data_IF_664946873699
#
_entry.id   IF_664946873699
#
_cell.length_a   1.000
_cell.length_b   1.000
_cell.length_c   1.000
_cell.angle_alpha   90.00
_cell.angle_beta   90.00
_cell.angle_gamma   90.00
#
_symmetry.space_group_name_H-M   'P 1'
#
loop_
_entity.id
_entity.type
_entity.pdbx_description
1 polymer ?
#
# COMPACT_ATOMS: atom_id res chain seq x y z
N UNK A 1 -23.37 -2.51 70.71
CA UNK A 1 -24.47 -4.06 70.48
C UNK A 1 -24.03 -3.96 69.11
N UNK A 2 -24.15 -5.06 68.40
CA UNK A 2 -24.50 -5.54 67.29
C UNK A 2 -23.24 -5.27 66.38
N UNK A 3 -22.29 -6.22 65.66
CA UNK A 3 -22.19 -7.50 64.96
C UNK A 3 -23.14 -7.20 63.60
N UNK A 4 -23.09 -7.28 62.72
CA UNK A 4 -22.73 -8.85 62.07
C UNK A 4 -22.12 -8.22 60.39
N UNK A 5 -20.78 -8.78 59.72
CA UNK A 5 -20.46 -9.75 58.78
C UNK A 5 -20.74 -9.35 57.56
N UNK A 6 -19.72 -9.66 56.65
CA UNK A 6 -19.70 -9.31 54.95
C UNK A 6 -20.21 -10.73 54.72
N UNK A 7 -20.02 -11.19 53.42
CA UNK A 7 -19.93 -10.47 51.93
C UNK A 7 -20.92 -11.58 50.82
N UNK A 8 -20.92 -11.20 50.05
CA UNK A 8 -21.40 -12.32 48.36
C UNK A 8 -22.37 -11.88 47.98
N UNK A 9 -22.21 -10.70 47.62
CA UNK A 9 -23.28 -10.43 46.50
C UNK A 9 -22.34 -9.87 44.86
N UNK A 10 -20.65 -9.67 44.53
CA UNK A 10 -20.73 -9.27 43.88
C UNK A 10 -19.54 -9.85 42.92
N UNK A 11 -19.94 -11.56 42.91
CA UNK A 11 -19.10 -12.32 41.96
C UNK A 11 -19.84 -13.29 41.13
N UNK A 12 -21.14 -13.29 41.12
CA UNK A 12 -21.92 -13.98 40.15
C UNK A 12 -22.88 -13.44 38.93
N UNK A 13 -22.52 -12.70 38.45
CA UNK A 13 -22.74 -11.85 37.01
C UNK A 13 -21.73 -11.91 35.78
N UNK A 14 -20.54 -13.13 36.23
CA UNK A 14 -19.29 -13.19 35.60
C UNK A 14 -19.71 -14.34 34.95
N UNK A 15 -20.94 -15.33 35.40
CA UNK A 15 -20.48 -16.76 34.46
C UNK A 15 -22.26 -16.84 33.53
N UNK A 16 -23.05 -15.82 33.22
CA UNK A 16 -24.66 -16.35 32.69
C UNK A 16 -24.57 -15.60 31.37
N UNK A 17 -23.28 -15.64 30.45
CA UNK A 17 -23.15 -14.94 29.14
C UNK A 17 -22.17 -15.92 28.12
N UNK A 18 -22.45 -17.26 28.16
CA UNK A 18 -21.79 -18.07 27.84
C UNK A 18 -22.95 -19.26 27.59
N UNK A 19 -24.15 -19.19 27.27
CA UNK A 19 -25.05 -20.16 26.86
C UNK A 19 -25.96 -19.48 26.02
N UNK A 20 -25.99 -19.06 24.85
CA UNK A 20 -26.70 -18.90 23.40
C UNK A 20 -26.12 -18.89 22.47
N UNK A 21 -26.81 -19.89 21.46
CA UNK A 21 -26.07 -19.85 20.29
C UNK A 21 -24.71 -20.86 19.52
N UNK A 22 -25.00 -22.06 20.54
CA UNK A 22 -24.68 -23.45 19.38
C UNK A 22 -25.70 -23.65 19.16
N UNK A 23 -26.52 -24.05 17.78
CA UNK A 23 -25.82 -24.51 16.60
C UNK A 23 -26.68 -23.98 15.26
N UNK A 24 -25.88 -24.07 14.18
CA UNK A 24 -26.32 -23.67 13.09
C UNK A 24 -25.18 -23.70 12.19
N UNK A 25 -25.26 -25.05 11.62
CA UNK A 25 -23.15 -25.45 11.08
C UNK A 25 -23.01 -24.56 9.93
N UNK A 26 -21.86 -24.72 9.40
CA UNK A 26 -21.11 -23.58 8.66
C UNK A 26 -21.58 -23.82 6.86
N UNK A 27 -22.60 -22.36 6.62
CA UNK A 27 -21.91 -22.39 5.30
C UNK A 27 -20.78 -22.00 4.96
N UNK A 28 -20.18 -22.46 4.14
CA UNK A 28 -18.84 -22.40 4.29
C UNK A 28 -18.52 -21.28 3.08
N UNK A 29 -17.65 -20.43 3.19
CA UNK A 29 -17.43 -19.46 2.09
C UNK A 29 -17.53 -20.05 0.76
N UNK A 30 -19.04 -19.66 0.00
CA UNK A 30 -19.49 -19.19 -1.24
C UNK A 30 -17.68 -19.64 -1.93
N UNK A 31 -16.75 -20.12 -2.72
CA UNK A 31 -15.41 -20.12 -3.38
C UNK A 31 -16.27 -18.79 -4.44
N UNK A 32 -15.82 -17.84 -4.68
CA UNK A 32 -16.38 -16.21 -5.54
C UNK A 32 -15.61 -17.07 -6.69
N UNK A 33 -15.97 -17.68 -7.17
CA UNK A 33 -15.92 -17.62 -8.75
C UNK A 33 -14.91 -17.15 -8.97
N UNK A 34 -13.54 -16.56 -10.01
CA UNK A 34 -13.62 -15.56 -10.12
C UNK A 34 -14.33 -15.10 -11.40
N UNK A 35 -14.37 -13.78 -11.43
CA UNK A 35 -15.56 -13.13 -12.05
C UNK A 35 -14.22 -13.18 -13.43
N UNK A 36 -14.81 -14.32 -14.23
CA UNK A 36 -14.03 -13.96 -15.73
C UNK A 36 -14.53 -13.31 -16.33
N UNK A 37 -13.49 -12.57 -16.62
CA UNK A 37 -13.56 -11.12 -17.42
C UNK A 37 -13.40 -10.22 -17.46
N UNK A 38 -12.35 -9.53 -16.05
CA UNK A 38 -11.63 -8.29 -15.60
C UNK A 38 -10.83 -8.25 -16.85
N UNK A 39 -10.72 -7.65 -17.92
CA UNK A 39 -9.46 -7.58 -18.66
C UNK A 39 -8.61 -7.47 -18.04
N UNK A 40 -7.73 -8.30 -17.74
CA UNK A 40 -6.26 -8.13 -17.85
C UNK A 40 -5.45 -6.87 -18.70
N UNK A 41 -5.19 -6.10 -17.35
CA UNK A 41 -4.63 -4.90 -18.23
C UNK A 41 -3.25 -5.32 -18.90
N UNK A 42 -3.04 -5.04 -20.26
CA UNK A 42 -2.02 -5.11 -20.97
C UNK A 42 -0.95 -5.87 -20.13
N UNK A 43 -0.58 -7.07 -20.54
CA UNK A 43 0.51 -7.89 -19.67
C UNK A 43 1.58 -6.92 -20.20
N UNK A 44 2.61 -6.95 -19.35
CA UNK A 44 4.06 -6.14 -19.57
C UNK A 44 5.11 -6.64 -19.68
N UNK A 45 5.19 -6.54 -21.18
CA UNK A 45 6.79 -7.41 -21.65
C UNK A 45 7.85 -6.14 -21.34
N UNK A 46 8.28 -6.49 -20.41
CA UNK A 46 9.82 -5.68 -20.24
C UNK A 46 10.82 -5.45 -21.20
N UNK A 47 11.08 -4.55 -21.71
CA UNK A 47 12.72 -4.16 -22.72
C UNK A 47 13.46 -3.11 -22.04
N UNK A 48 14.59 -3.70 -21.63
CA UNK A 48 15.33 -3.07 -20.83
C UNK A 48 14.63 -2.65 -19.41
N UNK A 49 16.10 -3.09 -18.66
CA UNK A 49 15.84 -3.07 -17.14
C UNK A 49 15.00 -2.77 -16.42
N UNK A 50 14.38 -3.49 -15.92
CA UNK A 50 13.08 -3.73 -15.13
C UNK A 50 12.70 -2.75 -13.99
N UNK A 51 11.45 -2.62 -13.29
CA UNK A 51 11.07 -1.43 -12.59
C UNK A 51 12.24 -1.47 -11.68
N UNK A 52 12.39 -2.71 -11.04
CA UNK A 52 13.09 -3.19 -9.24
C UNK A 52 14.40 -1.72 -9.22
N UNK A 53 15.34 -1.80 -10.35
CA UNK A 53 16.28 -0.61 -10.42
C UNK A 53 15.72 0.78 -10.35
N UNK A 54 14.74 1.11 -10.61
CA UNK A 54 13.94 2.47 -10.28
C UNK A 54 13.51 2.52 -9.29
N UNK A 55 12.92 1.52 -8.97
CA UNK A 55 12.47 1.56 -7.30
C UNK A 55 13.48 1.17 -6.54
N UNK A 56 14.94 1.16 -6.51
CA UNK A 56 15.75 1.27 -5.65
C UNK A 56 16.51 2.54 -6.02
N UNK A 57 16.79 3.18 -6.88
CA UNK A 57 17.12 4.45 -7.36
C UNK A 57 16.34 5.32 -6.39
N UNK A 58 14.93 5.28 -6.50
CA UNK A 58 14.12 6.34 -5.91
C UNK A 58 14.05 6.21 -4.33
N UNK A 59 14.27 4.80 -3.67
CA UNK A 59 14.52 4.78 -2.80
C UNK A 59 16.21 5.32 -1.98
N UNK A 60 16.93 5.30 -2.32
CA UNK A 60 18.25 5.84 -2.40
C UNK A 60 18.07 7.66 -2.07
N UNK A 61 17.00 8.03 -3.57
CA UNK A 61 17.25 9.08 -3.55
C UNK A 61 16.00 9.49 -2.47
N UNK A 62 14.79 9.29 -1.82
CA UNK A 62 14.45 9.53 -1.16
C UNK A 62 14.99 9.43 0.19
N UNK A 63 15.93 8.60 0.78
CA UNK A 63 16.40 8.70 1.81
C UNK A 63 17.89 9.67 2.14
N UNK A 64 18.69 9.81 1.05
CA UNK A 64 19.41 11.18 0.87
C UNK A 64 19.17 12.56 1.15
N UNK A 65 17.44 12.79 0.30
CA UNK A 65 16.66 13.86 0.38
C UNK A 65 16.14 14.19 1.42
N UNK A 66 15.73 13.10 2.80
CA UNK A 66 14.76 13.54 3.31
C UNK A 66 15.25 12.17 4.90
N UNK A 67 16.75 12.33 4.85
CA UNK A 67 17.24 11.61 6.08
C UNK A 67 16.35 11.74 7.65
N UNK A 68 15.74 12.78 7.94
CA UNK A 68 14.87 12.94 9.13
C UNK A 68 13.45 11.77 9.26
N UNK A 69 13.49 11.62 7.90
CA UNK A 69 12.17 11.07 8.00
C UNK A 69 12.41 9.11 8.17
N UNK A 70 13.45 9.08 8.01
CA UNK A 70 14.16 7.51 8.61
C UNK A 70 13.58 6.93 10.03
N UNK A 71 13.34 8.43 10.97
CA UNK A 71 12.80 8.02 11.71
C UNK A 71 11.63 7.48 12.22
N UNK A 72 10.82 7.22 11.64
CA UNK A 72 9.16 6.75 11.64
C UNK A 72 9.24 5.79 10.11
N UNK A 73 7.98 5.17 10.35
CA UNK A 73 7.65 3.85 9.67
C UNK A 73 6.40 4.54 8.35
N UNK A 74 6.55 4.61 7.40
CA UNK A 74 5.50 5.52 6.29
C UNK A 74 5.43 4.45 5.41
N UNK A 75 3.83 4.69 4.99
CA UNK A 75 3.32 3.88 3.84
C UNK A 75 3.57 4.35 2.92
N UNK A 76 3.51 3.47 1.58
CA UNK A 76 4.22 3.88 0.52
C UNK A 76 2.47 3.30 -0.44
N UNK A 77 1.86 4.36 -1.16
CA UNK A 77 0.74 4.13 -1.78
C UNK A 77 1.10 4.52 -3.46
N UNK A 78 0.19 3.90 -4.46
CA UNK A 78 0.27 4.58 -6.09
C UNK A 78 -1.44 3.75 -6.09
N UNK A 79 -1.82 4.48 -7.31
CA UNK A 79 -2.81 4.09 -8.03
C UNK A 79 -3.01 2.81 -7.98
N UNK A 80 -3.61 2.04 -7.35
CA UNK A 80 -4.49 0.29 -7.95
C UNK A 80 -5.00 0.07 -8.63
N UNK A 81 -5.35 1.10 -9.74
CA UNK A 81 -5.57 1.00 -11.28
C UNK A 81 -4.50 0.63 -12.20
N UNK A 82 -3.19 0.78 -11.71
CA UNK A 82 -2.01 0.63 -12.41
C UNK A 82 -0.94 -0.46 -11.73
N UNK A 83 -1.15 -1.91 -12.26
CA UNK A 83 -1.03 -2.71 -12.10
C UNK A 83 0.42 -2.87 -11.78
N UNK A 84 1.58 -2.55 -12.89
CA UNK A 84 2.64 -2.70 -12.81
C UNK A 84 3.30 -1.37 -11.72
N UNK A 85 3.08 -0.50 -11.21
CA UNK A 85 3.17 0.10 -10.44
C UNK A 85 4.14 -0.34 -8.93
N UNK A 86 2.68 -1.60 -8.60
CA UNK A 86 3.38 -2.81 -7.48
C UNK A 86 4.82 -2.99 -7.52
N UNK A 87 5.54 -3.55 -8.83
CA UNK A 87 7.06 -3.85 -8.86
C UNK A 87 7.45 -2.60 -8.47
N UNK A 88 7.59 -1.04 -8.94
CA UNK A 88 8.04 -0.12 -8.33
C UNK A 88 8.15 0.25 -7.15
N UNK A 89 6.85 0.13 -6.31
CA UNK A 89 6.68 0.06 -5.16
C UNK A 89 7.09 -0.89 -3.79
N UNK A 90 7.24 -2.31 -4.64
CA UNK A 90 7.56 -3.02 -3.81
C UNK A 90 9.44 -2.76 -3.50
N UNK A 91 9.86 -2.73 -4.73
CA UNK A 91 11.37 -2.35 -4.51
C UNK A 91 11.76 -1.29 -4.18
N UNK A 92 11.17 0.00 -3.76
CA UNK A 92 11.31 0.58 -2.72
C UNK A 92 11.00 0.68 -1.54
N UNK A 93 9.98 -0.54 -1.00
CA UNK A 93 9.88 -0.86 0.33
C UNK A 93 11.31 -1.44 0.40
N UNK A 94 11.55 -2.76 -0.03
CA UNK A 94 12.77 -3.11 -0.15
C UNK A 94 14.12 -2.65 0.37
N UNK A 95 14.12 -1.56 -0.49
CA UNK A 95 15.47 -0.50 -0.17
C UNK A 95 15.21 0.39 0.78
N UNK A 96 14.20 0.65 1.41
CA UNK A 96 13.77 1.64 2.69
C UNK A 96 12.66 1.53 3.38
N UNK A 97 13.94 0.51 4.22
CA UNK A 97 13.04 -0.33 5.36
C UNK A 97 12.15 -0.03 6.13
N UNK A 98 12.30 1.42 6.44
CA UNK A 98 11.41 1.90 7.20
C UNK A 98 9.66 2.28 6.69
N UNK A 99 10.08 2.00 5.17
CA UNK A 99 8.33 2.40 4.32
C UNK A 99 7.65 0.57 4.54
N UNK A 100 6.41 0.56 3.73
CA UNK A 100 5.92 -0.29 3.85
C UNK A 100 4.50 0.01 2.35
N UNK A 101 4.58 -0.75 2.02
CA UNK A 101 3.39 -0.93 0.90
C UNK A 101 2.13 -1.14 1.62
N UNK A 102 1.36 -0.14 1.19
CA UNK A 102 -0.47 -0.21 1.28
C UNK A 102 -0.61 -1.66 0.97
N UNK A 103 -0.86 -1.89 -0.31
CA UNK A 103 -0.81 -3.04 -0.78
C UNK A 103 -0.46 -4.59 -0.01
N UNK A 104 0.68 -4.40 0.86
CA UNK A 104 1.36 -5.56 2.09
C UNK A 104 0.67 -5.32 3.05
N UNK A 105 -0.50 -4.51 3.40
CA UNK A 105 -1.42 -4.46 4.29
C UNK A 105 -2.96 -4.68 3.99
N UNK A 106 -3.08 -4.99 2.99
CA UNK A 106 -4.07 -5.36 2.09
C UNK A 106 -4.97 -4.03 2.14
N UNK A 107 -4.31 -2.89 1.73
CA UNK A 107 -5.31 -1.56 1.32
C UNK A 107 -4.70 -1.07 -0.10
N UNK A 108 -5.67 -0.86 -0.58
CA UNK A 108 -6.33 -0.17 -2.06
C UNK A 108 -6.73 1.34 -2.07
N UNK A 109 -6.21 1.77 -2.77
CA UNK A 109 -6.13 3.45 -2.86
C UNK A 109 -6.30 3.65 -4.13
N UNK A 110 -7.37 4.73 -5.12
CA UNK A 110 -7.15 5.34 -5.98
C UNK A 110 -6.44 6.64 -6.42
N UNK A 111 -6.24 7.07 -4.85
CA UNK A 111 -5.81 8.71 -4.69
C UNK A 111 -5.10 8.55 -4.02
N UNK A 112 -4.08 9.39 -3.68
CA UNK A 112 -3.70 9.55 -2.19
C UNK A 112 -3.73 10.26 -1.21
N UNK A 113 -5.21 11.08 -1.54
CA UNK A 113 -6.14 11.01 0.11
C UNK A 113 -7.08 10.12 0.26
N UNK A 114 -7.65 9.17 -0.19
CA UNK A 114 -7.99 8.02 -0.07
C UNK A 114 -6.72 7.09 0.63
N UNK A 115 -6.15 7.14 0.51
CA UNK A 115 -4.79 6.20 0.92
C UNK A 115 -4.43 7.20 2.28
N UNK A 116 -4.24 8.01 2.58
CA UNK A 116 -3.71 8.94 3.68
C UNK A 116 -4.90 9.14 4.76
N UNK A 117 -6.23 8.82 4.15
CA UNK A 117 -7.49 8.98 4.98
C UNK A 117 -7.75 7.28 5.85
N UNK A 118 -7.00 6.46 4.94
CA UNK A 118 -7.19 5.59 5.71
C UNK A 118 -5.58 4.48 6.42
N UNK A 119 -4.90 5.80 6.30
CA UNK A 119 -4.15 5.42 7.52
C UNK A 119 -4.22 5.73 8.98
N UNK A 120 -3.85 4.51 9.92
CA UNK A 120 -3.52 4.89 11.18
C UNK A 120 -2.50 6.09 11.41
N UNK A 121 -3.00 6.43 12.19
CA UNK A 121 -2.16 7.92 12.89
C UNK A 121 -1.06 7.64 13.88
N UNK A 122 -1.38 6.33 14.39
CA UNK A 122 -1.06 5.75 15.92
C UNK A 122 0.45 4.68 14.73
N UNK A 123 0.11 4.42 13.92
CA UNK A 123 1.15 2.96 13.46
C UNK A 123 2.30 3.87 12.76
N UNK A 124 1.58 4.79 11.61
CA UNK A 124 2.50 5.49 10.72
C UNK A 124 2.96 7.03 11.20
N UNK A 125 3.97 7.43 9.85
CA UNK A 125 4.43 8.78 10.14
C UNK A 125 3.48 10.01 9.10
N UNK A 126 3.50 9.00 8.26
CA UNK A 126 2.79 9.88 7.12
C UNK A 126 2.62 8.42 5.59
N UNK A 127 2.22 9.30 4.44
CA UNK A 127 2.07 8.86 3.50
C UNK A 127 3.11 9.01 2.45
N UNK A 128 3.42 8.24 1.29
CA UNK A 128 4.47 8.40 0.63
C UNK A 128 3.46 7.93 -0.76
N UNK A 129 3.00 9.11 -1.23
CA UNK A 129 2.62 8.75 -2.98
C UNK A 129 3.26 8.60 -4.29
N UNK A 130 3.05 7.55 -5.01
CA UNK A 130 3.97 7.49 -5.76
C UNK A 130 3.08 7.61 -7.18
N UNK A 131 3.27 9.01 -8.13
CA UNK A 131 2.36 8.82 -9.87
C UNK A 131 3.68 8.41 -10.76
N UNK A 132 3.47 7.63 -11.88
CA UNK A 132 4.49 7.65 -13.11
C UNK A 132 3.94 8.89 -13.79
N UNK A 133 4.93 9.47 -14.24
CA UNK A 133 4.98 10.49 -15.16
C UNK A 133 5.27 9.39 -16.44
N UNK A 134 4.55 9.16 -17.34
CA UNK A 134 4.93 8.43 -18.50
C UNK A 134 4.62 9.39 -19.93
N UNK A 135 5.05 9.60 -20.84
CA UNK A 135 5.20 9.77 -22.15
C UNK A 135 4.33 9.34 -22.70
N UNK A 136 3.92 9.89 -24.12
CA UNK A 136 3.23 9.79 -25.25
C UNK A 136 3.22 8.40 -25.96
N UNK A 137 4.68 7.97 -25.73
CA UNK A 137 5.42 6.98 -26.17
C UNK A 137 5.64 5.44 -25.38
N UNK A 138 4.51 5.76 -24.50
CA UNK A 138 4.03 4.30 -23.20
C UNK A 138 5.84 4.72 -22.41
N UNK A 139 6.85 5.36 -22.41
CA UNK A 139 7.67 5.15 -21.72
C UNK A 139 7.50 6.19 -19.95
N UNK A 140 8.19 5.21 -18.99
CA UNK A 140 8.29 6.04 -17.42
C UNK A 140 9.65 6.78 -17.74
N UNK A 141 9.04 8.21 -17.84
CA UNK A 141 10.17 9.10 -17.82
C UNK A 141 10.46 9.75 -16.53
N UNK A 142 9.98 9.85 -15.44
CA UNK A 142 9.89 10.22 -13.76
C UNK A 142 8.47 9.64 -13.05
N UNK A 143 8.97 9.35 -12.07
CA UNK A 143 7.68 9.25 -11.12
C UNK A 143 7.97 10.49 -9.95
N UNK A 144 6.77 10.91 -10.14
CA UNK A 144 6.11 11.85 -8.75
C UNK A 144 6.31 11.55 -7.57
N UNK A 145 6.57 12.21 -6.66
CA UNK A 145 6.02 11.48 -5.11
C UNK A 145 5.81 12.45 -4.81
N UNK A 146 4.94 11.89 -3.80
CA UNK A 146 3.84 13.07 -3.04
C UNK A 146 4.41 12.49 -1.32
N UNK A 147 4.57 13.57 -0.62
CA UNK A 147 5.79 13.34 0.44
C UNK A 147 4.21 14.00 1.42
N UNK A 148 3.68 13.33 2.67
CA UNK A 148 2.51 13.79 3.74
C UNK A 148 2.85 13.17 5.07
N UNK A 149 3.70 13.85 6.33
CA UNK A 149 3.37 13.57 7.51
C UNK A 149 2.34 13.75 7.56
N UNK A 150 1.91 12.64 9.17
CA UNK A 150 0.52 12.80 9.80
C UNK A 150 0.52 14.11 10.60
N UNK A 151 -0.99 14.86 10.31
CA UNK A 151 -0.96 15.69 11.12
C UNK A 151 -0.74 17.08 10.28
N UNK A 152 0.10 16.91 9.57
CA UNK A 152 0.66 17.88 8.33
C UNK A 152 0.36 18.10 7.30
N UNK A 153 -0.66 19.82 6.49
CA UNK A 153 -0.69 19.89 5.18
C UNK A 153 0.27 21.37 4.74
N UNK A 154 1.05 21.30 4.22
CA UNK A 154 0.76 20.91 2.35
C UNK A 154 1.54 19.39 2.60
N UNK A 155 0.91 18.63 1.62
CA UNK A 155 2.22 17.69 1.20
C UNK A 155 3.39 18.36 0.44
N UNK A 156 4.66 17.72 0.84
CA UNK A 156 5.98 18.12 -0.25
C UNK A 156 6.02 17.27 -1.94
N UNK A 157 6.03 18.05 -2.72
CA UNK A 157 5.94 17.13 -4.02
C UNK A 157 7.78 16.91 -4.75
N UNK A 158 7.69 15.97 -4.88
CA UNK A 158 9.49 15.88 -5.73
C UNK A 158 9.11 15.11 -7.02
N UNK A 159 9.93 15.58 -8.24
CA UNK A 159 10.11 14.53 -9.58
C UNK A 159 11.21 13.57 -8.85
N UNK A 160 11.32 12.43 -9.86
CA UNK A 160 12.38 11.32 -9.95
C UNK A 160 12.79 11.00 -11.15
N UNK A 161 13.77 11.53 -11.89
CA UNK A 161 14.12 10.96 -13.17
C UNK A 161 13.94 9.36 -13.47
N UNK A 162 13.58 8.86 -14.47
CA UNK A 162 13.87 7.19 -14.52
C UNK A 162 15.01 7.12 -15.07
N UNK A 163 15.64 5.93 -15.07
CA UNK A 163 16.27 5.81 -16.29
C UNK A 163 15.71 6.09 -17.38
N UNK A 164 16.88 6.37 -18.73
CA UNK A 164 16.41 6.22 -20.04
C UNK A 164 16.28 4.64 -20.55
N UNK A 165 14.96 4.98 -21.62
CA UNK A 165 14.53 3.32 -22.37
C UNK A 165 13.79 2.81 -21.62
N UNK A 166 13.33 2.87 -20.16
CA UNK A 166 12.58 2.06 -19.09
C UNK A 166 10.71 2.56 -20.56
N UNK A 167 10.08 1.02 -21.06
CA UNK A 167 9.04 1.27 -21.72
C UNK A 167 7.92 0.45 -20.58
N UNK A 168 6.93 0.92 -20.81
CA UNK A 168 5.83 0.12 -19.82
C UNK A 168 4.72 -0.28 -20.43
N UNK A 169 4.93 0.00 -21.93
CA UNK A 169 4.03 -0.78 -22.75
C UNK A 169 4.60 -2.03 -23.39
N UNK A 170 3.75 -2.95 -23.87
CA UNK A 170 4.29 -4.48 -24.33
C UNK A 170 5.20 -3.65 -26.04
N UNK A 171 6.16 -4.39 -26.00
CA UNK A 171 6.62 -4.39 -27.62
C UNK A 171 5.17 -4.69 -28.34
N UNK A 172 4.69 -3.40 -29.05
CA UNK A 172 4.39 -3.71 -30.40
C UNK A 172 5.19 -4.57 -31.65
N UNK A 173 4.25 -5.25 -32.00
CA UNK A 173 5.17 -6.33 -32.63
C UNK A 173 5.14 -5.36 -33.77
N UNK A 174 6.19 -5.14 -34.32
CA UNK A 174 6.60 -4.32 -35.64
C UNK A 174 7.21 -5.13 -36.36
N UNK A 175 6.55 -5.68 -36.98
CA UNK A 175 7.29 -6.25 -38.55
C UNK A 175 7.70 -7.86 -38.10
N UNK A 176 6.86 -8.73 -38.29
CA UNK A 176 6.95 -10.36 -39.27
C UNK A 176 6.24 -9.75 -40.57
N UNK A 177 7.11 -9.16 -41.53
CA UNK A 177 6.41 -9.10 -43.07
C UNK A 177 7.28 -10.63 -43.28
#
# INVERSE_FOLDING_TARGET
>A
MERTVRPLAALLSLLLMLAACTEGGPRGPRTAEPAAGAPAGPAMVQTGGGLSPTGERLARYLRSKYPAYENGRWAIGWNSAIPWMATLGRAVEEHWPYSVALESLGAEAATSEQAYIQLDPSSFAGLIWLEPIVSSKGRLDAVRVLFRPIGSFPYTETIVACQPGLSILPPTESGAR
#
